data_IF_973617024215
#
_entry.id   IF_973617024215
#
_cell.length_a   1.000
_cell.length_b   1.000
_cell.length_c   1.000
_cell.angle_alpha   90.00
_cell.angle_beta   90.00
_cell.angle_gamma   90.00
#
_symmetry.space_group_name_H-M   'P 1'
#
loop_
_entity.id
_entity.type
_entity.pdbx_description
1 polymer ?
#
# COMPACT_ATOMS: atom_id res chain seq x y z
N UNK A 1 34.51 -18.30 49.65
CA UNK A 1 34.19 -20.24 48.89
C UNK A 1 32.90 -19.85 49.42
N UNK A 2 31.84 -20.21 48.59
CA UNK A 2 30.69 -20.63 48.46
C UNK A 2 29.51 -19.65 48.60
N UNK A 3 28.32 -19.13 47.89
CA UNK A 3 27.73 -20.28 46.71
C UNK A 3 26.64 -19.76 46.16
N UNK A 4 26.23 -20.16 45.30
CA UNK A 4 25.24 -19.89 44.48
C UNK A 4 23.98 -19.47 44.90
N UNK A 5 22.96 -18.63 44.40
CA UNK A 5 21.79 -19.26 44.18
C UNK A 5 21.15 -17.97 43.09
N UNK A 6 20.83 -18.47 42.02
CA UNK A 6 19.95 -17.55 40.76
C UNK A 6 18.93 -18.00 40.20
N UNK A 7 18.05 -17.32 41.44
CA UNK A 7 16.45 -17.03 41.07
C UNK A 7 16.01 -17.21 40.22
N UNK A 8 15.97 -18.09 38.73
CA UNK A 8 15.67 -17.64 37.75
C UNK A 8 13.82 -17.93 37.69
N UNK A 9 13.47 -16.85 37.94
CA UNK A 9 12.27 -16.96 37.64
C UNK A 9 11.48 -16.81 35.74
N UNK A 10 11.24 -18.33 36.10
CA UNK A 10 10.32 -18.41 34.49
C UNK A 10 8.97 -17.77 34.18
N UNK A 11 9.21 -16.76 33.49
CA UNK A 11 7.83 -16.37 33.64
C UNK A 11 6.91 -16.81 32.71
N UNK A 12 6.15 -17.52 32.43
CA UNK A 12 5.75 -18.30 31.48
C UNK A 12 4.36 -16.90 31.05
N UNK A 13 4.48 -16.56 29.65
CA UNK A 13 4.21 -15.68 29.06
C UNK A 13 2.94 -16.38 28.38
N UNK A 14 2.00 -15.43 28.76
CA UNK A 14 0.55 -16.25 27.61
C UNK A 14 0.72 -15.87 26.94
N UNK A 15 0.25 -17.47 25.32
CA UNK A 15 -0.25 -17.23 23.78
C UNK A 15 -0.99 -16.15 24.22
N UNK A 16 -0.61 -14.88 23.67
CA UNK A 16 -1.61 -14.18 23.22
C UNK A 16 -2.61 -15.11 21.77
N UNK A 17 -4.12 -15.17 22.45
CA UNK A 17 -4.94 -15.53 21.75
C UNK A 17 -4.85 -14.31 20.46
N UNK A 18 -5.41 -13.96 19.20
CA UNK A 18 -4.88 -13.21 18.53
C UNK A 18 -6.10 -12.22 18.79
N UNK A 19 -5.96 -11.03 19.09
CA UNK A 19 -6.88 -9.90 19.19
C UNK A 19 -7.20 -9.56 17.70
N UNK A 20 -8.52 -9.61 17.17
CA UNK A 20 -8.93 -9.20 16.39
C UNK A 20 -9.08 -7.61 17.25
N UNK A 21 -7.94 -6.82 17.12
CA UNK A 21 -8.38 -5.83 17.76
C UNK A 21 -9.31 -4.39 17.17
N UNK A 22 -9.86 -4.07 17.69
CA UNK A 22 -11.21 -2.92 16.75
C UNK A 22 -10.69 -2.45 15.72
N UNK A 23 -10.79 -2.16 14.71
CA UNK A 23 -10.28 -1.57 13.54
C UNK A 23 -9.63 -0.11 14.03
N UNK A 24 -7.95 0.31 13.67
CA UNK A 24 -8.24 1.59 14.74
C UNK A 24 -7.74 2.35 13.54
N UNK A 25 -8.67 3.39 13.23
CA UNK A 25 -8.10 4.56 12.01
C UNK A 25 -6.88 5.45 12.60
N UNK A 26 -5.90 5.28 11.83
CA UNK A 26 -4.67 6.06 12.59
C UNK A 26 -4.28 6.87 11.33
N UNK A 27 -3.74 8.12 11.62
CA UNK A 27 -3.79 9.22 10.57
C UNK A 27 -2.37 8.03 9.89
N UNK A 28 -3.09 8.42 8.47
CA UNK A 28 -2.09 8.19 7.68
C UNK A 28 -1.18 9.36 6.70
N UNK A 29 0.29 9.46 6.36
CA UNK A 29 1.20 10.23 5.68
C UNK A 29 0.03 10.95 4.85
N UNK A 30 -0.03 12.21 4.52
CA UNK A 30 -0.72 12.79 3.40
C UNK A 30 0.61 12.70 2.21
N UNK A 31 -0.93 12.32 0.41
CA UNK A 31 -0.23 12.46 -0.50
C UNK A 31 0.57 13.89 -0.77
N UNK A 32 1.77 14.27 -1.31
CA UNK A 32 2.59 15.06 -1.85
C UNK A 32 1.68 16.38 -2.60
N UNK A 33 0.49 15.63 -3.75
CA UNK A 33 -0.07 16.27 -4.33
C UNK A 33 -1.74 16.40 -4.29
N UNK A 34 -2.19 17.41 -3.99
CA UNK A 34 -3.72 17.72 -3.68
C UNK A 34 -4.48 17.48 -4.92
N UNK A 35 -5.54 16.46 -4.84
CA UNK A 35 -6.35 15.98 -6.16
C UNK A 35 -7.33 15.46 -5.26
N UNK A 36 -8.73 16.24 -6.32
CA UNK A 36 -9.80 15.65 -6.34
C UNK A 36 -10.55 15.09 -7.91
N UNK A 37 -10.96 13.81 -7.65
CA UNK A 37 -11.57 13.16 -8.82
C UNK A 37 -10.39 12.32 -9.45
N UNK A 38 -9.67 11.84 -8.55
CA UNK A 38 -8.39 10.77 -8.63
C UNK A 38 -9.35 9.07 -8.40
N UNK A 39 -8.27 8.10 -9.28
CA UNK A 39 -8.58 6.59 -9.02
C UNK A 39 -7.61 6.03 -8.09
N UNK A 40 -7.72 5.37 -6.90
CA UNK A 40 -7.17 4.74 -5.90
C UNK A 40 -7.34 3.18 -6.34
N UNK A 41 -6.35 2.67 -6.90
CA UNK A 41 -6.21 1.14 -7.15
C UNK A 41 -5.70 -0.01 -5.95
N UNK A 42 -6.10 -0.21 -5.20
CA UNK A 42 -5.18 -1.50 -4.21
C UNK A 42 -4.70 -2.60 -4.89
N UNK A 43 -3.11 -2.89 -4.65
CA UNK A 43 -2.76 -3.91 -5.09
C UNK A 43 -2.33 -5.15 -3.83
N UNK A 44 -2.09 -6.51 -4.38
CA UNK A 44 -1.58 -7.10 -3.50
C UNK A 44 -0.13 -6.88 -3.18
N UNK A 45 -0.10 -7.22 -1.13
CA UNK A 45 0.81 -6.79 -0.55
C UNK A 45 0.58 -5.25 0.14
N UNK A 46 -0.68 -4.90 0.20
CA UNK A 46 -1.25 -3.78 0.95
C UNK A 46 -0.43 -1.99 0.37
N UNK A 47 -0.25 -2.50 -1.04
CA UNK A 47 -0.09 -1.29 -1.57
C UNK A 47 -1.51 -0.32 -2.46
N UNK A 48 -1.15 1.04 -2.60
CA UNK A 48 -2.65 1.59 -3.17
C UNK A 48 -1.73 2.45 -4.12
N UNK A 49 -2.06 2.39 -5.53
CA UNK A 49 -1.74 3.39 -6.61
C UNK A 49 -3.12 4.43 -6.83
N UNK A 50 -2.43 5.84 -6.83
CA UNK A 50 -3.50 6.81 -6.58
C UNK A 50 -3.04 7.35 -8.19
N UNK A 51 -3.86 7.65 -9.32
CA UNK A 51 -3.87 8.04 -10.58
C UNK A 51 -4.48 9.30 -10.53
N UNK A 52 -4.16 10.05 -11.68
CA UNK A 52 -4.85 11.19 -12.61
C UNK A 52 -5.62 12.20 -11.38
N UNK A 53 -6.25 12.57 -11.62
CA UNK A 53 -7.34 13.32 -10.52
C UNK A 53 -7.07 15.13 -11.45
N UNK A 54 -7.63 16.05 -10.44
CA UNK A 54 -7.52 17.02 -10.85
C UNK A 54 -6.93 18.51 -9.81
N UNK A 55 -6.98 19.17 -10.25
CA UNK A 55 -5.12 19.48 -8.93
C UNK A 55 -5.69 21.25 -8.46
N UNK A 56 -6.98 21.79 -9.45
CA UNK A 56 -7.51 23.13 -9.44
C UNK A 56 -8.86 23.07 -9.24
N UNK A 57 -9.47 23.63 -8.01
CA UNK A 57 -11.27 23.73 -7.99
C UNK A 57 -11.81 23.93 -9.11
N UNK A 58 -12.89 23.37 -9.48
CA UNK A 58 -13.95 23.11 -10.67
C UNK A 58 -13.13 22.26 -11.73
N UNK A 59 -12.38 21.73 -11.11
CA UNK A 59 -11.25 20.71 -11.88
C UNK A 59 -10.96 21.14 -13.72
N UNK A 60 -10.44 22.04 -13.46
CA UNK A 60 -10.06 22.55 -14.92
C UNK A 60 -8.60 22.39 -15.53
N UNK A 61 -7.75 21.54 -14.24
CA UNK A 61 -6.57 21.15 -14.50
C UNK A 61 -6.42 19.70 -14.10
N UNK A 62 -6.11 18.66 -15.08
CA UNK A 62 -5.99 17.27 -14.85
C UNK A 62 -4.64 16.99 -14.40
N UNK A 63 -3.88 15.88 -14.02
CA UNK A 63 -2.85 15.76 -13.76
C UNK A 63 -2.26 14.24 -14.03
N UNK A 64 -1.18 14.50 -14.26
CA UNK A 64 -0.10 12.97 -14.87
C UNK A 64 0.72 12.63 -13.98
N UNK A 65 1.53 13.06 -12.56
CA UNK A 65 1.83 12.49 -11.58
C UNK A 65 0.79 11.20 -11.19
N UNK A 66 1.20 9.92 -10.20
CA UNK A 66 0.95 9.18 -9.85
C UNK A 66 1.37 8.92 -8.49
N UNK A 67 1.01 8.62 -7.23
CA UNK A 67 1.97 8.51 -5.90
C UNK A 67 1.29 7.20 -5.82
N UNK A 68 1.92 6.27 -5.36
CA UNK A 68 2.00 4.89 -4.48
C UNK A 68 1.88 4.93 -3.11
N UNK A 69 1.09 4.58 -2.36
CA UNK A 69 0.68 4.65 -0.58
C UNK A 69 1.14 2.95 -0.66
N UNK A 70 2.39 2.94 0.57
CA UNK A 70 2.19 1.71 1.52
C UNK A 70 2.31 1.69 3.05
N UNK A 71 1.32 1.67 3.75
CA UNK A 71 1.14 1.71 4.85
C UNK A 71 2.44 2.02 5.86
N UNK A 72 3.55 1.52 5.82
CA UNK A 72 4.63 1.47 6.31
C UNK A 72 5.71 2.92 6.59
N UNK A 73 5.57 3.00 4.97
CA UNK A 73 6.39 4.05 4.25
C UNK A 73 6.00 5.07 3.81
N UNK A 74 4.44 5.16 3.98
CA UNK A 74 3.91 6.43 3.45
C UNK A 74 3.67 6.83 1.71
N UNK A 75 3.10 7.60 1.34
CA UNK A 75 3.26 7.73 -0.28
C UNK A 75 4.80 8.69 -0.95
N UNK A 76 4.92 7.63 -1.92
CA UNK A 76 6.26 8.14 -2.73
C UNK A 76 5.32 8.12 -4.06
N UNK A 77 6.39 9.19 -5.13
CA UNK A 77 6.58 9.06 -6.51
C UNK A 77 6.11 7.62 -7.19
N UNK A 78 5.14 7.68 -8.45
CA UNK A 78 5.19 6.56 -9.48
C UNK A 78 5.13 6.74 -10.90
N UNK A 79 4.91 5.97 -11.40
CA UNK A 79 4.87 6.59 -12.81
C UNK A 79 4.12 7.72 -13.24
N UNK A 80 4.29 8.23 -14.10
CA UNK A 80 3.12 9.14 -14.62
C UNK A 80 2.42 8.67 -15.86
N UNK A 81 1.19 9.54 -15.97
CA UNK A 81 0.29 9.08 -16.95
C UNK A 81 0.54 9.97 -18.29
N UNK A 82 0.92 9.03 -19.66
CA UNK A 82 1.05 10.23 -21.11
C UNK A 82 0.27 11.38 -21.05
N UNK A 83 -1.14 10.64 -20.40
CA UNK A 83 -2.30 11.76 -21.26
C UNK A 83 -2.82 12.07 -18.94
N UNK A 84 -3.00 13.55 -19.06
CA UNK A 84 -3.61 13.54 -17.79
C UNK A 84 -5.30 13.07 -18.04
N UNK A 85 -5.61 12.85 -16.96
CA UNK A 85 -7.20 12.44 -16.36
C UNK A 85 -7.58 12.42 -15.20
N UNK A 86 -9.07 12.76 -15.51
CA UNK A 86 -9.95 13.05 -14.09
C UNK A 86 -11.44 12.24 -14.00
N UNK A 87 -11.69 11.98 -12.80
CA UNK A 87 -13.04 11.41 -13.18
C UNK A 87 -13.03 9.97 -13.48
N UNK A 88 -11.92 9.03 -13.72
CA UNK A 88 -11.49 8.08 -14.56
C UNK A 88 -12.25 6.46 -13.35
N UNK A 89 -12.07 5.44 -14.28
CA UNK A 89 -12.20 4.38 -13.44
C UNK A 89 -10.98 3.25 -13.91
N UNK A 90 -10.49 2.17 -12.94
CA UNK A 90 -9.24 2.23 -12.79
C UNK A 90 -9.70 0.33 -12.69
N UNK A 91 -9.01 -0.84 -12.80
CA UNK A 91 -9.34 -1.87 -12.96
C UNK A 91 -7.61 -2.68 -12.62
N UNK A 92 -8.03 -3.33 -10.96
CA UNK A 92 -6.59 -4.27 -11.17
C UNK A 92 -6.69 -5.52 -11.84
N UNK A 93 -5.20 -5.58 -12.82
CA UNK A 93 -5.46 -6.77 -13.50
C UNK A 93 -4.70 -7.85 -12.64
N UNK A 94 -4.88 -9.31 -12.64
CA UNK A 94 -4.32 -10.23 -11.95
C UNK A 94 -2.79 -9.93 -12.42
N UNK A 95 -1.66 -10.70 -11.43
CA UNK A 95 -0.23 -11.01 -12.22
C UNK A 95 -0.69 -12.45 -13.04
N UNK A 96 0.18 -11.79 -14.16
CA UNK A 96 0.58 -13.06 -15.46
C UNK A 96 1.69 -14.14 -14.14
N UNK A 97 1.26 -15.24 -13.97
CA UNK A 97 2.37 -15.94 -14.01
C UNK A 97 2.82 -16.29 -15.24
N UNK A 98 4.39 -16.32 -15.73
CA UNK A 98 4.84 -16.50 -16.71
C UNK A 98 4.10 -18.18 -16.78
N UNK A 99 3.30 -18.34 -18.12
CA UNK A 99 3.00 -19.30 -18.03
C UNK A 99 4.56 -20.26 -18.55
N UNK A 100 4.52 -21.43 -18.78
CA UNK A 100 5.71 -22.89 -18.91
C UNK A 100 5.50 -22.26 -20.12
N UNK A 101 6.90 -21.43 -21.05
CA UNK A 101 7.24 -21.26 -22.28
C UNK A 101 6.59 -22.66 -23.29
N UNK A 102 5.48 -22.13 -24.38
CA UNK A 102 4.80 -23.86 -24.87
C UNK A 102 5.95 -23.57 -26.37
N UNK A 103 7.44 -23.05 -25.69
CA UNK A 103 7.87 -23.27 -26.93
C UNK A 103 8.99 -23.88 -27.17
N UNK A 104 9.19 -24.87 -25.83
CA UNK A 104 10.42 -25.61 -26.27
C UNK A 104 9.94 -26.92 -26.06
N UNK A 105 8.93 -27.16 -27.28
CA UNK A 105 8.84 -28.54 -27.48
C UNK A 105 8.42 -28.53 -29.38
N UNK A 106 9.98 -28.19 -29.74
CA UNK A 106 10.08 -28.61 -31.56
C UNK A 106 11.31 -29.74 -31.78
#
# INVERSE_FOLDING_TARGET
MRAFALLSTLVLAPLALGAAGNPSVVPAALPAIPRAAHTATSFPGGRVLVTGGCVVDGCSRATAPTELYRSRLGFSGGPRLTVPRAGHTGTRLPRSSPAPSSFDAD
#
